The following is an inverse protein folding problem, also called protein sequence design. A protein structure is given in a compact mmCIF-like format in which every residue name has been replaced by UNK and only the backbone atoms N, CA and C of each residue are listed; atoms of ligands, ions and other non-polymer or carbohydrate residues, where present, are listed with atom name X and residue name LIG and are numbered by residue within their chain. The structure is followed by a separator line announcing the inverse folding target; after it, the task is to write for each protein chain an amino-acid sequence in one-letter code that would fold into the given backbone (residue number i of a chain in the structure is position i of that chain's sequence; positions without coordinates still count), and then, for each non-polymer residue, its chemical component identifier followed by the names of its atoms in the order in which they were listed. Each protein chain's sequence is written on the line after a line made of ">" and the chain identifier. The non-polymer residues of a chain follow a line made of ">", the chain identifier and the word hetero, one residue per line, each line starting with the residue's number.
data_IF_230854113594
#
_entry.id   IF_230854113594
#
_cell.length_a   1.000
_cell.length_b   1.000
_cell.length_c   1.000
_cell.angle_alpha   90.00
_cell.angle_beta   90.00
_cell.angle_gamma   90.00
#
_symmetry.space_group_name_H-M   'P 1'
#
loop_
_entity.id
_entity.type
_entity.pdbx_description
1 polymer ?
#
# COMPACT_ATOMS: atom_id res chain seq x y z
N UNK A 1 1.63 26.90 -74.47
CA UNK A 1 2.66 26.24 -73.54
C UNK A 1 3.03 27.12 -72.70
N UNK A 2 3.41 27.84 -71.55
CA UNK A 2 4.05 28.31 -70.41
C UNK A 2 2.90 28.04 -69.25
N UNK A 3 3.20 27.06 -68.03
CA UNK A 3 3.37 26.97 -66.14
C UNK A 3 2.58 28.05 -65.80
N UNK A 4 1.43 28.01 -65.87
CA UNK A 4 1.10 28.79 -64.29
C UNK A 4 -0.76 28.28 -64.33
N UNK A 5 -0.69 27.11 -64.49
CA UNK A 5 -2.12 26.39 -63.96
C UNK A 5 -2.39 24.92 -63.69
N UNK A 6 -0.83 24.65 -63.19
CA UNK A 6 -0.23 23.31 -62.48
C UNK A 6 -0.14 23.77 -60.95
N UNK A 7 -0.72 24.74 -59.90
CA UNK A 7 -0.33 25.02 -58.70
C UNK A 7 -1.46 25.47 -57.54
N UNK A 8 -2.46 24.73 -58.50
CA UNK A 8 -4.17 24.55 -57.57
C UNK A 8 -4.44 23.57 -57.20
N UNK A 9 -3.75 22.26 -57.29
CA UNK A 9 -4.87 21.33 -57.44
C UNK A 9 -3.78 19.88 -56.37
N UNK A 10 -2.38 20.71 -55.86
CA UNK A 10 -2.09 19.84 -54.36
C UNK A 10 -1.68 21.29 -53.54
N UNK A 11 -2.83 21.58 -53.16
CA UNK A 11 -3.71 21.52 -51.60
C UNK A 11 -4.13 20.47 -50.97
N UNK A 12 -3.74 19.32 -51.32
CA UNK A 12 -4.23 18.44 -50.48
C UNK A 12 -4.20 18.58 -48.79
N UNK A 13 -5.16 19.21 -48.84
CA UNK A 13 -6.23 18.70 -46.98
C UNK A 13 -5.46 18.00 -46.24
N UNK A 14 -4.05 18.13 -45.98
CA UNK A 14 -3.76 18.00 -44.53
C UNK A 14 -4.39 18.48 -43.39
N UNK A 15 -6.34 18.00 -43.78
CA UNK A 15 -6.73 18.18 -42.43
C UNK A 15 -6.08 16.86 -41.73
N UNK A 16 -5.75 17.81 -40.48
CA UNK A 16 -5.15 17.35 -39.16
C UNK A 16 -6.21 16.76 -38.95
N UNK A 17 -7.00 15.76 -38.75
CA UNK A 17 -7.66 14.49 -37.87
C UNK A 17 -7.02 14.76 -36.68
N UNK A 18 -7.04 16.11 -36.08
CA UNK A 18 -6.87 16.31 -34.67
C UNK A 18 -7.63 14.91 -34.26
N UNK A 19 -7.57 13.83 -34.04
CA UNK A 19 -8.26 13.32 -32.89
C UNK A 19 -7.99 13.49 -31.52
N UNK A 20 -9.09 14.42 -31.40
CA UNK A 20 -9.48 14.61 -29.87
C UNK A 20 -9.70 13.46 -29.34
N UNK A 21 -8.85 12.81 -29.03
CA UNK A 21 -8.88 11.66 -27.85
C UNK A 21 -9.89 11.92 -27.28
N UNK A 22 -11.15 12.14 -27.03
CA UNK A 22 -11.86 12.06 -25.83
C UNK A 22 -11.39 12.04 -24.47
N UNK A 23 -10.79 13.38 -24.10
CA UNK A 23 -10.24 12.82 -22.53
C UNK A 23 -11.35 12.11 -22.01
N UNK A 24 -11.04 10.91 -21.63
CA UNK A 24 -11.40 9.90 -20.52
C UNK A 24 -11.29 9.95 -19.05
N UNK A 25 -11.18 11.78 -18.81
CA UNK A 25 -10.23 12.19 -17.59
C UNK A 25 -11.64 12.18 -16.50
N UNK A 26 -11.73 11.41 -15.96
CA UNK A 26 -13.14 11.17 -14.61
C UNK A 26 -12.25 12.06 -13.13
N UNK A 27 -13.17 12.94 -13.16
CA UNK A 27 -13.29 13.55 -11.63
C UNK A 27 -14.22 13.33 -10.78
N UNK A 28 -13.82 12.81 -9.74
CA UNK A 28 -15.13 12.36 -8.65
C UNK A 28 -15.82 13.48 -8.03
N UNK A 29 -17.10 13.38 -7.83
CA UNK A 29 -18.04 14.27 -7.28
C UNK A 29 -18.68 13.59 -6.14
N UNK A 30 -17.77 13.90 -4.79
CA UNK A 30 -18.15 13.57 -3.47
C UNK A 30 -19.59 13.93 -2.93
N UNK A 31 -20.16 13.24 -2.05
CA UNK A 31 -21.08 14.07 -1.18
C UNK A 31 -20.80 15.38 -1.07
N UNK A 32 -21.94 16.72 -0.70
CA UNK A 32 -21.82 17.63 0.01
C UNK A 32 -21.24 17.68 1.08
N UNK A 33 -21.60 16.93 2.44
CA UNK A 33 -20.74 16.86 3.51
C UNK A 33 -19.37 15.66 3.80
N UNK A 34 -18.99 15.93 2.40
CA UNK A 34 -17.54 15.00 2.39
C UNK A 34 -16.49 16.00 2.93
N UNK A 35 -15.49 15.64 3.70
CA UNK A 35 -14.52 16.69 4.37
C UNK A 35 -13.64 16.76 3.01
N UNK A 36 -13.38 18.34 2.90
CA UNK A 36 -12.57 18.98 1.75
C UNK A 36 -11.37 19.70 2.47
N UNK A 37 -10.05 19.35 2.05
CA UNK A 37 -9.03 19.91 2.23
C UNK A 37 -8.76 21.72 1.85
N UNK A 38 -8.69 22.29 2.64
CA UNK A 38 -8.90 23.88 1.85
C UNK A 38 -7.28 24.22 1.73
N UNK A 39 -6.36 23.91 2.54
CA UNK A 39 -5.00 24.23 1.97
C UNK A 39 -4.29 23.77 0.71
N UNK A 40 -5.38 23.10 -0.12
CA UNK A 40 -4.97 22.80 -1.61
C UNK A 40 -5.72 23.51 -2.46
N UNK A 41 -5.33 23.87 -3.41
CA UNK A 41 -6.32 24.22 -5.06
C UNK A 41 -5.69 23.23 -5.92
N UNK A 42 -6.57 22.20 -6.27
CA UNK A 42 -5.87 21.72 -7.69
C UNK A 42 -6.46 21.59 -8.24
N UNK A 43 -5.99 21.42 -9.88
CA UNK A 43 -6.43 21.34 -11.27
C UNK A 43 -5.99 20.20 -11.81
N UNK A 44 -7.00 19.31 -12.59
CA UNK A 44 -6.47 18.51 -13.20
C UNK A 44 -6.62 18.66 -15.04
N UNK A 45 -6.26 18.86 -15.45
CA UNK A 45 -6.51 19.27 -16.95
C UNK A 45 -7.32 20.33 -16.72
N UNK A 46 -6.84 21.46 -16.20
CA UNK A 46 -7.41 22.39 -16.00
C UNK A 46 -8.72 22.25 -15.40
N UNK A 47 -9.51 21.58 -14.89
CA UNK A 47 -10.38 21.08 -14.10
C UNK A 47 -10.00 21.29 -12.71
N UNK A 48 -11.20 21.60 -11.94
CA UNK A 48 -11.33 21.86 -10.48
C UNK A 48 -11.38 20.67 -10.04
N UNK A 49 -10.45 19.48 -9.24
CA UNK A 49 -10.12 18.36 -8.55
C UNK A 49 -10.55 18.48 -7.13
N UNK A 50 -11.65 17.97 -6.58
CA UNK A 50 -11.89 17.40 -5.22
C UNK A 50 -10.60 17.51 -4.52
N UNK A 51 -10.14 18.38 -3.26
CA UNK A 51 -9.34 17.14 -2.24
C UNK A 51 -9.36 16.99 -1.17
N UNK A 52 -9.73 15.29 -0.77
CA UNK A 52 -10.45 15.05 0.19
C UNK A 52 -9.52 15.41 1.48
N UNK A 53 -10.16 15.71 3.06
CA UNK A 53 -9.48 15.80 3.78
C UNK A 53 -9.25 14.58 4.54
N UNK A 54 -7.94 14.39 4.90
CA UNK A 54 -7.71 13.34 6.20
C UNK A 54 -7.17 14.03 7.34
N UNK A 55 -7.04 13.52 8.67
CA UNK A 55 -6.42 14.23 9.59
C UNK A 55 -4.15 14.50 9.33
N UNK A 56 -3.73 13.34 8.06
CA UNK A 56 -2.51 13.73 8.01
C UNK A 56 -2.56 13.85 6.28
N UNK A 57 -3.12 14.43 5.77
CA UNK A 57 -2.76 14.58 4.42
C UNK A 57 -4.62 15.01 3.50
N UNK A 58 -4.04 15.69 2.21
CA UNK A 58 -4.85 15.69 1.09
C UNK A 58 -4.89 14.66 0.67
N UNK A 59 -5.98 14.41 -0.19
CA UNK A 59 -6.02 13.73 -1.18
C UNK A 59 -6.84 13.63 -2.11
N UNK A 60 -5.98 13.83 -3.30
CA UNK A 60 -6.65 13.68 -4.76
C UNK A 60 -6.83 12.53 -5.78
N UNK A 61 -7.80 12.00 -6.57
CA UNK A 61 -8.18 10.92 -6.98
C UNK A 61 -8.82 11.40 -8.90
N UNK A 62 -8.34 10.56 -9.40
CA UNK A 62 -9.11 10.58 -10.65
C UNK A 62 -8.58 9.78 -11.82
N UNK A 63 -9.73 8.99 -12.47
CA UNK A 63 -9.44 8.34 -13.65
C UNK A 63 -9.49 8.63 -14.80
N UNK A 64 -8.02 8.21 -15.64
CA UNK A 64 -7.63 8.49 -16.95
C UNK A 64 -6.93 7.59 -17.11
N UNK A 65 -6.95 7.23 -19.54
CA UNK A 65 -6.20 6.89 -19.99
C UNK A 65 -4.81 7.45 -20.40
N UNK A 66 -4.54 8.01 -19.75
CA UNK A 66 -3.79 8.90 -20.18
C UNK A 66 -3.11 10.09 -19.41
N UNK A 67 -1.15 10.42 -19.52
CA UNK A 67 -1.06 11.36 -18.45
C UNK A 67 -1.53 13.02 -18.65
N UNK A 68 -1.85 13.23 -17.09
CA UNK A 68 -2.86 14.32 -17.14
C UNK A 68 -1.66 15.19 -16.38
N UNK A 69 -2.31 16.93 -16.85
CA UNK A 69 -1.56 17.71 -16.10
C UNK A 69 -1.98 18.17 -14.81
N UNK A 70 -1.56 18.25 -14.00
CA UNK A 70 -1.88 18.34 -12.55
C UNK A 70 -1.28 19.59 -12.12
N UNK A 71 -2.46 20.57 -11.39
CA UNK A 71 -1.75 21.83 -11.02
C UNK A 71 -2.11 21.70 -9.70
N UNK A 72 -1.05 22.56 -9.04
CA UNK A 72 -1.33 22.63 -7.33
C UNK A 72 -1.09 23.76 -6.74
N UNK A 73 -1.74 25.08 -6.37
CA UNK A 73 -1.64 25.89 -5.72
C UNK A 73 -2.02 25.18 -4.09
N UNK A 74 -0.88 25.93 -2.85
CA UNK A 74 -0.68 25.64 -1.69
C UNK A 74 -1.56 27.28 -0.92
N UNK A 75 -2.26 27.31 0.07
CA UNK A 75 -2.34 28.15 0.46
C UNK A 75 -1.13 29.04 1.25
N UNK A 76 -0.46 27.89 1.42
CA UNK A 76 1.12 28.82 1.98
C UNK A 76 2.32 28.69 0.88
N UNK A 77 2.92 29.90 1.46
CA UNK A 77 4.22 29.63 0.74
C UNK A 77 5.49 28.77 0.48
N UNK A 78 5.78 28.73 -0.27
CA UNK A 78 7.32 27.13 0.15
C UNK A 78 8.10 27.59 -0.67
N UNK A 79 9.13 26.97 -0.26
CA UNK A 79 10.79 26.77 -1.04
C UNK A 79 10.55 26.03 -1.79
N UNK A 80 10.71 24.83 -1.82
CA UNK A 80 10.95 23.32 -1.72
C UNK A 80 10.14 22.46 -2.20
N UNK A 81 9.87 21.48 -3.49
CA UNK A 81 8.70 20.79 -3.67
C UNK A 81 9.24 19.44 -3.83
N UNK A 82 8.99 18.13 -2.92
CA UNK A 82 8.87 16.89 -3.37
C UNK A 82 8.32 15.75 -3.98
N UNK A 83 8.26 15.51 -4.80
CA UNK A 83 7.56 14.16 -5.37
C UNK A 83 7.81 12.70 -4.89
N UNK A 84 7.06 11.90 -4.38
CA UNK A 84 8.03 10.87 -4.06
C UNK A 84 6.91 9.74 -4.78
N UNK A 85 7.14 8.34 -5.11
CA UNK A 85 8.43 8.18 -5.22
C UNK A 85 9.45 9.08 -6.46
N UNK A 86 10.43 9.36 -5.95
CA UNK A 86 11.10 10.01 -6.74
C UNK A 86 12.11 9.37 -8.29
N UNK A 87 12.05 7.85 -7.93
CA UNK A 87 11.82 7.41 -8.98
C UNK A 87 11.29 7.15 -10.51
N UNK A 88 10.14 8.19 -10.24
CA UNK A 88 9.00 8.04 -11.28
C UNK A 88 9.47 9.43 -11.97
N UNK A 89 10.63 10.18 -11.47
CA UNK A 89 11.31 10.63 -11.95
C UNK A 89 10.34 12.33 -13.22
N UNK A 90 9.42 12.47 -12.10
CA UNK A 90 8.25 13.49 -12.87
C UNK A 90 8.94 14.70 -12.69
N UNK A 91 8.87 15.59 -13.22
CA UNK A 91 9.56 17.15 -13.54
C UNK A 91 8.67 17.78 -13.24
N UNK A 92 8.47 18.89 -12.26
CA UNK A 92 7.99 20.18 -11.84
C UNK A 92 8.17 21.32 -12.55
N UNK A 93 7.02 21.85 -12.93
CA UNK A 93 7.15 23.53 -13.51
C UNK A 93 6.68 24.12 -12.10
N UNK A 94 7.34 25.00 -11.85
CA UNK A 94 6.81 26.55 -10.52
C UNK A 94 6.52 28.07 -11.79
N UNK A 95 5.43 28.34 -11.21
CA UNK A 95 5.09 29.85 -11.72
C UNK A 95 4.27 29.87 -10.35
N UNK A 96 5.16 31.25 -9.91
CA UNK A 96 4.47 31.48 -8.75
C UNK A 96 4.45 31.00 -7.67
N UNK A 97 3.18 30.85 -7.17
CA UNK A 97 3.18 29.84 -5.51
C UNK A 97 2.38 28.54 -6.49
N UNK A 98 2.32 28.22 -7.82
CA UNK A 98 1.93 26.92 -8.39
C UNK A 98 3.28 26.25 -8.62
N UNK A 99 2.85 24.78 -8.13
CA UNK A 99 3.26 23.65 -8.99
C UNK A 99 2.72 22.66 -10.24
N UNK A 100 3.29 22.44 -11.42
CA UNK A 100 2.75 22.07 -12.13
C UNK A 100 3.61 21.01 -12.84
N UNK A 101 2.72 19.72 -13.11
CA UNK A 101 3.26 18.85 -13.72
C UNK A 101 2.80 17.11 -14.34
N UNK A 102 3.32 16.45 -15.32
CA UNK A 102 2.86 15.90 -15.83
C UNK A 102 2.26 14.64 -14.86
N UNK A 103 1.24 14.01 -14.52
CA UNK A 103 1.09 13.06 -13.42
C UNK A 103 0.73 11.72 -14.29
N UNK A 104 1.32 10.78 -14.78
CA UNK A 104 1.61 9.60 -15.41
C UNK A 104 0.14 8.51 -14.86
N UNK A 105 -0.38 7.83 -15.97
CA UNK A 105 -1.50 6.84 -15.59
C UNK A 105 -1.07 5.71 -14.58
N UNK A 106 -2.12 5.10 -13.80
CA UNK A 106 -1.66 4.49 -12.58
C UNK A 106 -0.51 4.57 -12.08
N UNK A 107 -0.45 5.99 -11.24
CA UNK A 107 0.44 6.28 -10.43
C UNK A 107 -0.09 6.90 -9.20
N UNK A 108 0.77 6.40 -7.87
CA UNK A 108 0.60 7.14 -6.77
C UNK A 108 1.22 7.90 -6.09
N UNK A 109 1.63 8.85 -6.03
CA UNK A 109 2.69 10.12 -5.27
C UNK A 109 1.93 10.34 -4.24
N UNK A 110 3.57 11.16 -3.14
CA UNK A 110 3.29 12.11 -2.68
C UNK A 110 3.90 13.53 -2.91
N UNK A 111 3.29 14.23 -2.55
CA UNK A 111 3.64 15.97 -3.17
C UNK A 111 3.85 17.12 -1.91
N UNK A 112 5.17 16.77 -1.50
CA UNK A 112 5.56 17.06 -0.17
C UNK A 112 6.61 18.55 -0.14
N UNK A 113 5.84 19.33 0.04
CA UNK A 113 6.18 20.98 0.31
C UNK A 113 7.13 21.37 1.60
N UNK A 114 8.15 21.86 1.22
CA UNK A 114 8.98 21.90 2.74
C UNK A 114 9.42 21.19 3.52
N UNK A 115 9.56 19.84 3.17
CA UNK A 115 9.50 18.52 4.06
C UNK A 115 7.87 18.62 5.45
N UNK A 116 6.86 19.36 4.80
CA UNK A 116 6.06 19.42 5.45
C UNK A 116 5.12 17.69 5.55
N UNK A 117 5.74 16.78 6.12
CA UNK A 117 5.38 15.55 6.26
C UNK A 117 4.21 15.28 6.81
N UNK A 118 3.60 15.71 8.02
CA UNK A 118 2.08 16.13 8.54
C UNK A 118 1.09 16.44 7.67
N UNK A 119 1.36 17.17 6.62
CA UNK A 119 0.12 17.64 5.72
C UNK A 119 0.50 17.32 4.07
N UNK A 120 0.85 16.53 3.11
CA UNK A 120 0.81 16.46 2.52
C UNK A 120 -0.10 15.91 1.70
N UNK A 121 -0.29 16.43 -0.02
CA UNK A 121 -1.17 16.04 -0.89
C UNK A 121 -0.70 14.63 -1.98
N UNK A 122 -1.59 13.48 -1.10
CA UNK A 122 -1.38 12.49 -1.83
C UNK A 122 -2.29 12.30 -3.54
N UNK A 123 -1.48 11.61 -4.43
CA UNK A 123 -2.28 12.00 -5.99
C UNK A 123 -2.74 10.84 -6.24
N UNK A 124 -3.65 9.92 -6.42
CA UNK A 124 -3.90 8.67 -7.27
C UNK A 124 -4.39 9.09 -8.80
N UNK A 125 -3.73 8.90 -10.05
CA UNK A 125 -3.68 8.43 -11.05
C UNK A 125 -4.27 6.74 -11.52
N UNK A 126 -5.69 6.71 -11.88
CA UNK A 126 -5.48 5.19 -12.00
C UNK A 126 -6.41 4.73 -13.72
N UNK A 127 -6.60 3.79 -14.25
CA UNK A 127 -7.68 4.05 -15.61
C UNK A 127 -9.44 3.58 -15.19
N UNK A 128 -10.23 4.04 -15.87
CA UNK A 128 -11.27 3.72 -15.49
C UNK A 128 -11.63 2.89 -15.63
N UNK A 129 -12.74 2.36 -13.82
CA UNK A 129 -13.01 1.13 -14.05
C UNK A 129 -14.43 0.59 -15.00
N UNK A 130 -14.03 -0.22 -15.91
CA UNK A 130 -14.93 -0.73 -17.14
C UNK A 130 -16.50 -1.28 -16.75
N UNK A 131 -17.25 0.17 -16.70
CA UNK A 131 -18.78 -0.54 -16.41
C UNK A 131 -19.43 -2.24 -16.72
N UNK A 132 -19.39 -2.42 -15.41
CA UNK A 132 -19.71 -3.81 -15.37
C UNK A 132 -21.31 -4.46 -14.41
N UNK A 133 -21.23 -5.84 -14.60
CA UNK A 133 -22.84 -6.27 -13.73
C UNK A 133 -22.14 -6.35 -12.46
N UNK A 134 -22.66 -5.68 -11.38
CA UNK A 134 -22.59 -6.01 -10.14
C UNK A 134 -24.25 -6.15 -8.99
N UNK A 135 -23.88 -7.02 -8.11
CA UNK A 135 -25.36 -7.70 -7.10
C UNK A 135 -25.54 -5.95 -6.59
N UNK A 136 -24.06 -5.59 -6.24
CA UNK A 136 -24.64 -4.74 -5.15
C UNK A 136 -23.45 -2.88 -5.94
N UNK A 137 -24.33 -1.94 -6.07
CA UNK A 137 -23.74 -1.14 -6.51
C UNK A 137 -23.97 0.24 -5.21
N UNK A 138 -22.81 0.55 -5.16
CA UNK A 138 -22.72 2.50 -4.28
C UNK A 138 -22.70 3.18 -4.98
N UNK A 139 -23.32 4.44 -5.38
CA UNK A 139 -23.35 5.34 -6.29
C UNK A 139 -22.44 6.31 -5.92
N UNK A 140 -22.11 6.87 -6.89
CA UNK A 140 -21.15 8.57 -6.85
C UNK A 140 -22.02 9.28 -6.30
N UNK A 141 -21.43 10.32 -5.37
CA UNK A 141 -22.15 11.68 -4.79
C UNK A 141 -22.94 10.66 -3.83
N UNK A 142 -23.02 9.85 -3.23
CA UNK A 142 -24.10 9.42 -2.22
C UNK A 142 -23.09 8.80 -0.85
N UNK A 143 -23.45 9.09 0.03
CA UNK A 143 -22.94 8.83 2.00
C UNK A 143 -23.79 7.67 2.39
N UNK A 144 -23.01 6.09 2.33
CA UNK A 144 -24.17 5.24 2.80
C UNK A 144 -22.91 4.79 4.50
N UNK A 145 -23.56 4.34 5.18
CA UNK A 145 -23.83 4.06 6.36
C UNK A 145 -24.10 2.44 6.46
N UNK A 146 -22.70 1.46 6.46
CA UNK A 146 -23.14 -0.16 6.00
C UNK A 146 -22.75 -0.83 7.66
N UNK A 147 -22.26 -0.24 8.38
CA UNK A 147 -21.86 -1.07 9.51
C UNK A 147 -20.79 -1.88 9.07
N UNK A 148 -20.91 -2.99 9.32
CA UNK A 148 -20.17 -4.66 9.57
C UNK A 148 -20.85 -5.37 8.29
N UNK A 149 -20.59 -5.36 7.02
CA UNK A 149 -21.68 -5.68 6.46
C UNK A 149 -21.33 -7.10 5.99
N UNK A 150 -21.73 -8.55 5.84
CA UNK A 150 -21.18 -9.74 5.62
C UNK A 150 -21.49 -9.76 4.17
N UNK A 151 -20.65 -10.20 3.26
CA UNK A 151 -20.57 -10.50 2.14
C UNK A 151 -21.44 -12.05 1.98
N UNK A 152 -21.13 -12.74 0.48
CA UNK A 152 -21.60 -13.98 0.58
C UNK A 152 -21.10 -14.29 -0.79
N UNK A 153 -20.96 -15.40 -0.84
CA UNK A 153 -20.04 -15.83 -2.41
C UNK A 153 -20.54 -15.75 -3.63
N UNK A 154 -19.77 -15.42 -4.74
CA UNK A 154 -20.50 -14.94 -5.91
C UNK A 154 -20.40 -13.67 -5.82
N UNK A 155 -20.42 -13.09 -5.29
CA UNK A 155 -21.26 -11.58 -5.15
C UNK A 155 -19.85 -10.29 -6.15
N UNK A 156 -20.76 -10.00 -6.73
CA UNK A 156 -19.92 -8.64 -7.08
C UNK A 156 -20.30 -7.42 -6.40
N UNK A 157 -19.11 -6.42 -5.81
CA UNK A 157 -19.92 -5.18 -5.07
C UNK A 157 -18.68 -4.10 -6.06
N UNK A 158 -19.63 -3.36 -6.63
CA UNK A 158 -19.09 -1.99 -7.13
C UNK A 158 -19.62 -0.66 -6.31
N UNK A 159 -18.15 -0.20 -5.86
CA UNK A 159 -18.51 1.39 -5.01
C UNK A 159 -17.82 2.05 -5.88
N UNK A 160 -18.46 3.17 -6.70
CA UNK A 160 -18.07 4.13 -7.76
C UNK A 160 -17.10 5.34 -7.35
N UNK A 161 -16.49 5.50 -8.16
CA UNK A 161 -15.94 7.03 -8.09
C UNK A 161 -16.90 7.97 -7.32
N UNK A 162 -16.64 8.48 -5.80
CA UNK A 162 -17.17 9.64 -5.51
C UNK A 162 -18.47 9.22 -4.49
N UNK A 163 -18.62 7.73 -4.79
CA UNK A 163 -19.48 7.50 -3.55
C UNK A 163 -18.23 7.06 -1.68
N UNK A 164 -19.16 7.51 -1.01
CA UNK A 164 -18.61 7.61 0.36
C UNK A 164 -19.30 6.45 1.64
N UNK A 165 -18.50 5.71 1.96
CA UNK A 165 -19.27 4.71 2.88
C UNK A 165 -18.28 4.80 3.91
N UNK A 166 -19.30 4.77 5.27
CA UNK A 166 -18.75 4.71 6.55
C UNK A 166 -18.95 2.99 7.07
N UNK A 167 -18.04 2.28 7.31
CA UNK A 167 -18.32 1.00 7.87
C UNK A 167 -17.23 -0.05 7.52
N UNK A 168 -17.28 -1.60 7.31
CA UNK A 168 -16.34 -2.49 6.60
C UNK A 168 -17.51 -3.68 6.24
N UNK A 169 -16.89 -4.00 4.89
CA UNK A 169 -17.33 -5.96 4.59
C UNK A 169 -15.97 -6.73 5.43
N UNK A 170 -17.06 -8.31 5.63
CA UNK A 170 -16.80 -9.21 6.36
C UNK A 170 -17.07 -10.59 5.78
N UNK A 171 -15.90 -11.12 4.87
CA UNK A 171 -15.95 -12.09 4.10
C UNK A 171 -15.71 -13.39 4.92
N UNK A 172 -16.46 -14.03 5.51
CA UNK A 172 -16.44 -15.53 6.03
C UNK A 172 -17.07 -16.67 5.38
N UNK A 173 -16.06 -17.42 5.71
CA UNK A 173 -16.18 -18.58 4.21
C UNK A 173 -16.66 -19.12 3.34
N UNK A 174 -16.34 -17.79 2.76
CA UNK A 174 -16.85 -17.21 1.39
C UNK A 174 -16.16 -17.48 -0.20
N UNK A 175 -16.49 -17.63 -1.68
CA UNK A 175 -15.92 -17.64 -2.15
C UNK A 175 -16.28 -16.77 -3.68
N UNK A 176 -15.59 -16.72 -4.62
CA UNK A 176 -15.72 -15.96 -6.15
C UNK A 176 -16.23 -14.28 -5.57
N UNK A 177 -15.98 -13.64 -4.76
CA UNK A 177 -16.23 -12.62 -3.92
C UNK A 177 -15.18 -11.25 -5.19
N UNK A 178 -15.96 -10.49 -5.99
CA UNK A 178 -15.54 -9.58 -6.48
C UNK A 178 -15.50 -7.99 -5.61
N UNK A 179 -14.59 -7.53 -4.85
CA UNK A 179 -14.98 -5.92 -4.48
C UNK A 179 -14.58 -4.84 -5.25
N UNK A 180 -14.67 -4.22 -5.70
CA UNK A 180 -14.16 -3.00 -6.79
C UNK A 180 -14.84 -1.79 -7.02
N UNK A 181 -13.67 -0.60 -7.11
CA UNK A 181 -14.53 0.43 -7.94
C UNK A 181 -13.65 1.59 -7.30
N UNK A 182 -13.74 2.67 -7.54
CA UNK A 182 -13.26 3.86 -6.90
C UNK A 182 -13.73 4.83 -5.71
N UNK A 183 -14.45 4.40 -5.28
CA UNK A 183 -15.02 4.73 -3.85
C UNK A 183 -14.11 4.64 -2.38
N UNK A 184 -14.43 5.39 -1.83
CA UNK A 184 -13.68 5.93 -0.48
C UNK A 184 -14.67 5.20 0.70
N UNK A 185 -13.93 4.25 0.94
CA UNK A 185 -14.42 3.85 2.78
C UNK A 185 -13.95 4.59 3.83
N UNK A 186 -14.68 5.36 4.07
CA UNK A 186 -14.11 6.34 5.41
C UNK A 186 -14.61 6.09 6.73
N UNK A 187 -13.79 5.64 7.92
CA UNK A 187 -13.99 4.84 8.57
C UNK A 187 -13.58 6.08 9.91
N UNK A 188 -13.22 7.24 9.64
CA UNK A 188 -13.01 8.57 10.72
C UNK A 188 -13.45 8.61 12.08
N UNK A 189 -15.21 7.75 11.77
CA UNK A 189 -15.76 8.77 12.99
C UNK A 189 -15.98 7.05 13.70
N UNK A 190 -15.64 5.92 13.21
CA UNK A 190 -16.12 4.58 13.72
C UNK A 190 -14.92 4.85 14.83
N UNK A 191 -15.38 3.67 15.97
CA UNK A 191 -14.22 3.89 17.27
C UNK A 191 -14.51 2.76 17.75
N UNK A 192 -12.89 2.07 18.09
CA UNK A 192 -12.46 0.74 18.35
C UNK A 192 -13.49 -0.33 19.32
N UNK A 193 -14.02 0.72 20.37
CA UNK A 193 -13.99 0.01 21.66
C UNK A 193 -15.63 0.17 21.61
N UNK A 194 -16.43 0.45 20.03
CA UNK A 194 -17.72 -0.09 20.26
C UNK A 194 -17.70 -1.24 19.09
N UNK A 195 -15.99 -1.66 18.70
CA UNK A 195 -16.02 -3.18 18.64
C UNK A 195 -16.21 -3.13 16.82
N UNK A 196 -15.73 -2.03 16.04
CA UNK A 196 -15.67 -1.91 14.31
C UNK A 196 -14.41 -1.90 14.36
N UNK A 197 -14.32 -3.19 12.95
CA UNK A 197 -13.04 -3.52 12.58
C UNK A 197 -12.74 -3.32 11.56
N UNK A 198 -11.87 -2.79 10.36
CA UNK A 198 -11.57 -3.09 8.90
C UNK A 198 -12.24 -4.37 8.31
N UNK A 199 -11.70 -3.86 6.74
CA UNK A 199 -12.26 -5.02 6.17
C UNK A 199 -11.67 -6.62 6.58
N UNK A 200 -12.29 -7.56 6.88
CA UNK A 200 -12.09 -9.22 7.35
C UNK A 200 -12.60 -10.06 6.15
N UNK A 201 -10.89 -10.70 5.97
CA UNK A 201 -11.27 -12.06 4.56
C UNK A 201 -10.75 -13.20 5.81
N UNK A 202 -11.84 -14.07 6.00
CA UNK A 202 -11.72 -15.23 6.70
C UNK A 202 -11.59 -16.55 6.06
N UNK A 203 -11.34 -17.21 5.88
CA UNK A 203 -10.81 -18.39 5.40
C UNK A 203 -12.00 -18.15 3.97
N UNK A 204 -11.31 -16.93 3.05
CA UNK A 204 -12.02 -16.74 1.99
C UNK A 204 -11.01 -17.39 0.80
N UNK A 205 -11.72 -17.43 -0.32
CA UNK A 205 -11.15 -17.91 -1.55
C UNK A 205 -11.47 -17.30 -2.97
N UNK A 206 -10.73 -16.89 -4.04
CA UNK A 206 -11.06 -17.21 -5.38
C UNK A 206 -11.58 -15.72 -5.60
N UNK A 207 -10.98 -14.84 -4.53
CA UNK A 207 -11.68 -13.12 -4.81
C UNK A 207 -10.78 -12.39 -5.15
N UNK A 208 -11.07 -11.18 -5.22
CA UNK A 208 -10.21 -10.22 -5.87
C UNK A 208 -10.99 -8.80 -4.89
N UNK A 209 -10.01 -7.82 -4.41
CA UNK A 209 -10.24 -6.15 -3.69
C UNK A 209 -9.57 -5.12 -4.64
N UNK A 210 -10.26 -4.62 -5.35
CA UNK A 210 -9.67 -3.91 -6.44
C UNK A 210 -10.11 -1.87 -6.00
N UNK A 211 -8.72 -1.23 -6.37
CA UNK A 211 -9.06 0.24 -6.73
C UNK A 211 -9.73 1.00 -5.73
N UNK A 212 -9.88 0.32 -4.05
CA UNK A 212 -10.55 0.88 -3.70
C UNK A 212 -9.84 1.78 -2.35
N UNK A 213 -10.13 3.16 -1.86
CA UNK A 213 -9.70 3.90 -0.77
C UNK A 213 -10.07 3.51 0.10
N UNK A 214 -9.30 2.99 1.43
CA UNK A 214 -9.73 2.79 2.97
C UNK A 214 -9.26 4.38 3.78
N UNK A 215 -9.97 4.84 5.03
CA UNK A 215 -9.66 5.65 5.30
C UNK A 215 -9.76 5.76 6.51
N UNK A 216 -9.22 5.89 8.10
CA UNK A 216 -8.84 6.01 9.17
C UNK A 216 -9.55 4.48 9.46
N UNK A 217 -9.58 3.86 9.38
CA UNK A 217 -9.95 2.35 9.80
C UNK A 217 -9.84 2.26 11.79
N UNK A 218 -10.43 2.05 12.66
CA UNK A 218 -10.34 1.91 13.64
C UNK A 218 -9.45 0.98 14.10
N UNK A 219 -8.81 0.14 13.32
CA UNK A 219 -8.02 -1.22 13.93
C UNK A 219 -7.20 -1.43 12.32
N UNK A 220 -6.49 -2.67 12.08
CA UNK A 220 -6.39 -3.23 10.83
C UNK A 220 -7.02 -3.06 9.67
N UNK A 221 -6.86 -2.39 9.00
CA UNK A 221 -7.43 -1.70 7.76
C UNK A 221 -7.77 -3.22 6.47
N UNK A 222 -7.31 -3.54 6.20
CA UNK A 222 -7.96 -5.45 5.68
C UNK A 222 -6.78 -6.44 6.32
N UNK A 223 -7.29 -7.54 6.31
CA UNK A 223 -7.00 -8.40 6.91
C UNK A 223 -7.35 -9.44 6.38
N UNK A 224 -6.40 -10.64 6.15
CA UNK A 224 -6.26 -12.11 5.34
C UNK A 224 -6.09 -13.11 6.14
N UNK A 225 -7.85 -13.77 7.13
CA UNK A 225 -6.72 -14.92 7.70
C UNK A 225 -7.40 -16.35 7.07
N UNK A 226 -6.31 -17.07 6.97
CA UNK A 226 -6.61 -18.16 6.15
C UNK A 226 -7.47 -18.40 4.73
N UNK A 227 -6.80 -17.38 3.99
CA UNK A 227 -7.86 -17.46 2.74
C UNK A 227 -6.62 -17.99 2.00
N UNK A 228 -7.22 -17.99 0.34
CA UNK A 228 -6.35 -19.32 -0.61
C UNK A 228 -6.48 -18.29 -1.56
N UNK A 229 -5.79 -17.96 -2.67
CA UNK A 229 -5.89 -17.44 -4.05
C UNK A 229 -6.77 -15.91 -4.00
N UNK A 230 -6.51 -15.02 -3.52
CA UNK A 230 -6.90 -13.76 -3.20
C UNK A 230 -6.08 -12.88 -3.82
N UNK A 231 -6.32 -11.60 -4.52
CA UNK A 231 -5.91 -10.47 -5.17
C UNK A 231 -6.62 -9.11 -4.89
N UNK A 232 -5.54 -8.52 -3.90
CA UNK A 232 -5.79 -6.84 -3.88
C UNK A 232 -4.96 -6.16 -4.80
N UNK A 233 -5.74 -5.51 -5.58
CA UNK A 233 -5.34 -4.51 -6.70
C UNK A 233 -5.83 -3.56 -6.35
N UNK A 234 -4.28 -2.45 -6.41
CA UNK A 234 -4.32 -1.66 -5.90
C UNK A 234 -5.10 -0.79 -4.89
N UNK A 235 -5.17 -0.94 -3.77
CA UNK A 235 -5.82 -0.98 -2.72
C UNK A 235 -5.14 0.27 -2.03
N UNK A 236 -5.84 1.15 -2.07
CA UNK A 236 -4.76 2.69 -1.35
C UNK A 236 -5.55 2.89 0.65
N UNK A 237 -4.46 2.86 1.35
CA UNK A 237 -5.14 2.65 2.10
C UNK A 237 -4.39 4.34 3.58
N UNK A 238 -4.94 4.97 3.71
CA UNK A 238 -4.60 6.23 4.80
C UNK A 238 -5.38 5.69 6.23
N UNK A 239 -4.11 5.41 6.97
CA UNK A 239 -3.99 5.74 8.22
C UNK A 239 -3.87 6.53 8.85
N UNK A 240 -3.78 7.14 10.37
CA UNK A 240 -3.64 7.56 11.40
C UNK A 240 -3.81 7.46 12.91
N UNK A 241 -4.11 5.80 13.37
CA UNK A 241 -4.38 5.46 14.43
C UNK A 241 -3.60 5.20 15.14
N UNK A 242 -3.89 4.51 16.37
CA UNK A 242 -2.92 3.26 16.58
C UNK A 242 -3.20 1.83 16.25
N UNK A 243 -2.93 0.94 16.23
CA UNK A 243 -2.68 -0.34 15.36
C UNK A 243 -3.46 -0.14 14.28
N UNK A 244 -3.60 0.61 13.86
CA UNK A 244 -3.76 0.93 12.66
C UNK A 244 -3.02 0.04 11.17
N UNK A 245 -3.12 -1.14 11.08
CA UNK A 245 -1.27 -1.95 10.05
C UNK A 245 -2.87 -1.88 8.48
N UNK A 246 -1.86 -1.81 7.61
CA UNK A 246 -2.25 -1.76 6.55
C UNK A 246 -3.12 -2.79 5.96
N UNK A 247 -2.18 -3.70 5.58
CA UNK A 247 -2.83 -4.92 4.99
C UNK A 247 -1.67 -6.46 5.78
N UNK A 248 -3.03 -6.88 6.36
CA UNK A 248 -2.35 -8.00 7.26
C UNK A 248 -2.95 -9.44 6.45
N UNK A 249 -1.29 -10.31 6.18
CA UNK A 249 -1.82 -11.63 5.59
C UNK A 249 -1.35 -12.53 6.50
N UNK A 250 -2.30 -13.46 7.02
CA UNK A 250 -2.79 -14.08 8.18
C UNK A 250 -2.74 -15.53 7.69
N UNK A 251 -1.83 -16.48 7.87
CA UNK A 251 -1.28 -17.92 7.65
C UNK A 251 -2.77 -18.05 6.09
N UNK A 252 -2.04 -17.38 4.91
CA UNK A 252 -2.77 -17.62 3.81
C UNK A 252 -2.08 -17.80 3.03
N UNK A 253 -2.43 -18.46 1.77
CA UNK A 253 -1.76 -19.51 0.92
C UNK A 253 -1.84 -18.04 -0.83
N UNK A 254 -1.29 -18.46 -1.42
CA UNK A 254 -1.13 -17.80 -2.99
C UNK A 254 -2.07 -16.43 -3.05
N UNK A 255 -1.66 -15.35 -2.09
CA UNK A 255 -1.66 -13.92 -1.86
C UNK A 255 -1.52 -13.39 -2.87
N UNK A 256 -1.96 -12.08 -3.53
CA UNK A 256 -1.24 -11.22 -4.38
C UNK A 256 -1.69 -10.38 -4.13
N UNK A 257 -0.92 -8.81 -3.50
CA UNK A 257 -1.16 -7.70 -3.37
C UNK A 257 -0.35 -6.98 -4.46
N UNK A 258 -0.67 -6.14 -5.71
CA UNK A 258 -0.80 -5.73 -6.66
C UNK A 258 -0.81 -4.18 -6.52
N UNK A 259 0.27 -2.91 -6.52
CA UNK A 259 0.24 -1.62 -6.85
C UNK A 259 -0.56 -1.30 -5.88
N UNK A 260 -0.34 -1.11 -4.28
CA UNK A 260 -0.66 -0.47 -3.04
C UNK A 260 -0.29 0.93 -3.20
N UNK A 261 -1.32 1.82 -2.12
CA UNK A 261 -0.41 2.75 -1.31
C UNK A 261 -1.06 2.80 -0.42
N UNK A 262 -0.20 2.87 0.95
CA UNK A 262 0.05 2.55 2.46
C UNK A 262 0.30 3.27 2.79
N UNK A 263 -0.08 4.34 3.59
CA UNK A 263 0.17 5.36 4.59
C UNK A 263 -0.46 4.41 5.91
N UNK A 264 0.36 4.49 7.13
CA UNK A 264 -0.28 4.05 8.19
C UNK A 264 0.55 4.13 9.50
N UNK A 265 0.11 4.85 10.57
CA UNK A 265 0.85 4.72 12.04
C UNK A 265 1.68 3.51 12.42
N UNK A 266 0.99 2.58 11.98
CA UNK A 266 1.98 1.00 12.48
C UNK A 266 2.21 0.11 10.52
N UNK A 267 2.17 -0.92 10.60
CA UNK A 267 3.10 -1.96 9.89
C UNK A 267 2.10 -1.32 8.01
N UNK A 268 2.51 -1.41 7.23
CA UNK A 268 2.29 -1.30 5.95
C UNK A 268 1.84 -2.38 5.72
N UNK A 269 2.71 -3.20 5.34
CA UNK A 269 2.41 -4.63 4.81
C UNK A 269 2.77 -5.37 6.30
N UNK A 270 2.03 -6.38 6.86
CA UNK A 270 2.15 -7.36 7.79
C UNK A 270 1.78 -8.62 7.49
N UNK A 271 3.06 -9.93 7.48
CA UNK A 271 2.56 -11.10 6.63
C UNK A 271 2.61 -11.81 8.07
N UNK A 272 1.31 -12.41 8.34
CA UNK A 272 1.72 -13.81 10.00
C UNK A 272 1.53 -14.74 10.48
N UNK A 273 1.16 -15.48 10.61
CA UNK A 273 0.24 -17.00 11.34
C UNK A 273 -0.02 -16.55 12.60
N UNK A 274 -1.08 -16.18 12.93
CA UNK A 274 -2.12 -15.96 14.69
C UNK A 274 -3.12 -16.64 14.43
N UNK A 275 -3.81 -16.46 15.54
CA UNK A 275 -5.39 -16.88 16.09
C UNK A 275 -6.39 -15.57 15.00
N UNK A 276 -7.09 -15.22 14.93
CA UNK A 276 -7.74 -13.78 15.16
C UNK A 276 -8.43 -13.82 16.30
N UNK A 277 -8.61 -12.52 16.93
CA UNK A 277 -9.52 -11.58 17.67
C UNK A 277 -10.95 -10.72 17.61
N UNK A 278 -11.94 -11.40 17.85
CA UNK A 278 -12.66 -10.72 17.86
C UNK A 278 -13.10 -10.16 18.98
N UNK A 279 -13.14 -8.90 20.01
CA UNK A 279 -13.32 -8.80 21.11
C UNK A 279 -14.90 -8.27 21.15
N UNK A 280 -15.81 -9.10 21.81
CA UNK A 280 -17.53 -8.43 22.24
C UNK A 280 -17.19 -7.48 23.12
N UNK A 281 -18.21 -6.33 23.22
CA UNK A 281 -19.63 -6.50 22.05
C UNK A 281 -18.74 -5.91 20.54
N UNK A 282 -19.13 -6.92 19.28
CA UNK A 282 -19.01 -6.05 18.35
C UNK A 282 -20.26 -5.26 17.75
N UNK A 283 -20.50 -4.31 17.43
CA UNK A 283 -21.66 -3.27 17.06
C UNK A 283 -22.80 -4.13 16.61
N UNK A 284 -22.40 -5.57 16.25
CA UNK A 284 -23.26 -6.23 15.74
C UNK A 284 -23.13 -7.86 16.52
N UNK A 285 -24.43 -8.84 16.54
CA UNK A 285 -23.75 -10.04 16.89
C UNK A 285 -23.47 -10.78 15.69
N UNK A 286 -21.98 -10.30 15.63
CA UNK A 286 -21.32 -11.43 14.87
C UNK A 286 -20.48 -12.69 15.35
N UNK A 287 -21.32 -13.34 15.15
CA UNK A 287 -20.66 -14.99 15.58
C UNK A 287 -20.06 -15.40 14.57
N UNK A 288 -18.71 -15.70 14.39
CA UNK A 288 -17.65 -16.24 13.84
C UNK A 288 -18.10 -17.77 14.00
N UNK A 289 -18.49 -18.00 12.97
CA UNK A 289 -18.49 -19.92 12.58
C UNK A 289 -17.64 -20.95 12.28
N UNK A 290 -16.49 -19.49 11.65
CA UNK A 290 -15.42 -20.76 11.43
C UNK A 290 -14.08 -20.55 12.71
N UNK A 291 -13.03 -21.29 12.23
CA UNK A 291 -12.47 -21.43 13.41
C UNK A 291 -11.39 -20.78 13.89
N UNK A 292 -11.10 -19.77 14.87
CA UNK A 292 -10.24 -18.70 15.11
C UNK A 292 -8.76 -19.51 15.21
N UNK A 293 -8.54 -20.45 14.92
CA UNK A 293 -6.92 -20.98 14.45
C UNK A 293 -6.59 -20.93 13.39
N UNK A 294 -7.89 -20.36 12.23
CA UNK A 294 -7.34 -20.45 10.55
C UNK A 294 -6.16 -20.33 10.27
N UNK A 295 -6.10 -18.99 10.56
CA UNK A 295 -4.59 -18.07 10.62
C UNK A 295 -3.16 -18.60 11.19
N UNK A 296 -3.62 -20.03 11.75
CA UNK A 296 -1.89 -20.59 12.44
C UNK A 296 -1.55 -21.99 11.61
N UNK A 297 -2.35 -22.10 10.13
CA UNK A 297 -2.07 -23.41 9.51
C UNK A 297 -1.09 -23.20 8.46
N UNK A 298 -0.71 -22.31 7.77
CA UNK A 298 0.45 -22.27 6.31
C UNK A 298 0.47 -20.82 6.33
N UNK A 299 1.71 -20.34 6.06
CA UNK A 299 1.71 -19.01 5.59
C UNK A 299 2.71 -19.29 3.81
N UNK A 300 2.02 -19.36 2.77
CA UNK A 300 2.77 -19.67 1.54
C UNK A 300 2.49 -19.04 0.20
N UNK A 301 3.55 -18.64 -0.49
CA UNK A 301 3.65 -17.98 -1.83
C UNK A 301 2.32 -16.76 -1.71
N UNK A 302 3.10 -16.02 -1.29
CA UNK A 302 2.71 -14.61 -1.42
C UNK A 302 3.71 -13.59 -1.89
N UNK A 303 2.74 -12.69 -2.94
CA UNK A 303 3.52 -11.72 -3.69
C UNK A 303 3.10 -10.71 -3.40
N UNK A 304 3.83 -9.21 -2.91
CA UNK A 304 3.68 -8.16 -2.88
C UNK A 304 4.36 -7.32 -4.40
N UNK A 305 3.64 -6.84 -5.14
CA UNK A 305 4.87 -6.99 -6.60
C UNK A 305 3.97 -5.10 -7.02
N UNK A 306 4.88 -4.16 -6.35
CA UNK A 306 4.83 -2.84 -6.81
C UNK A 306 3.94 -2.36 -5.77
N UNK A 307 4.15 -0.93 -5.46
CA UNK A 307 3.41 0.05 -4.57
C UNK A 307 4.39 0.93 -3.77
N UNK A 308 3.64 1.82 -2.96
CA UNK A 308 4.38 2.92 -2.52
C UNK A 308 3.92 2.65 -0.77
N UNK A 309 5.26 2.86 0.53
CA UNK A 309 4.45 2.56 1.07
C UNK A 309 4.89 3.79 2.27
N UNK A 310 4.36 4.40 2.76
CA UNK A 310 4.46 5.12 4.11
C UNK A 310 4.39 4.73 5.38
N UNK A 311 5.41 4.08 5.92
CA UNK A 311 5.62 3.83 7.48
C UNK A 311 5.20 5.51 8.38
N UNK A 312 4.70 5.63 9.13
CA UNK A 312 4.63 6.78 10.22
C UNK A 312 5.25 6.63 11.65
N UNK A 313 4.95 6.82 12.66
CA UNK A 313 5.50 6.65 13.71
C UNK A 313 6.01 5.49 14.50
N UNK A 314 4.93 4.15 14.24
CA UNK A 314 4.84 3.09 14.96
C UNK A 314 5.31 1.79 13.41
N UNK A 315 5.51 0.95 13.80
CA UNK A 315 5.28 -0.56 13.33
C UNK A 315 6.57 -0.54 12.67
N UNK A 316 6.84 -0.96 10.77
CA UNK A 316 7.54 -1.25 10.29
C UNK A 316 6.80 -1.19 8.47
N UNK A 317 7.54 -0.75 7.60
CA UNK A 317 7.21 -1.02 6.08
C UNK A 317 6.67 -2.51 5.57
N UNK A 318 7.45 -3.17 6.22
CA UNK A 318 7.01 -4.22 5.41
C UNK A 318 7.52 -5.25 6.72
N UNK A 319 6.52 -6.00 7.26
CA UNK A 319 6.66 -6.75 8.15
C UNK A 319 6.68 -8.05 8.17
N UNK A 320 7.17 -9.14 8.21
CA UNK A 320 7.21 -10.55 8.57
C UNK A 320 7.15 -11.28 10.61
N UNK A 321 6.00 -10.66 11.08
CA UNK A 321 5.75 -11.27 12.43
C UNK A 321 4.91 -10.23 12.83
N UNK A 322 4.88 -9.63 14.18
CA UNK A 322 5.50 -10.41 15.31
C UNK A 322 5.15 -11.98 15.24
N UNK A 323 3.61 -12.74 15.19
CA UNK A 323 3.04 -13.75 15.51
C UNK A 323 3.33 -14.78 14.53
N UNK A 324 4.39 -15.65 14.65
CA UNK A 324 4.29 -16.60 13.62
C UNK A 324 4.32 -18.02 13.98
N UNK A 325 3.24 -18.21 14.49
CA UNK A 325 2.26 -19.14 15.06
C UNK A 325 1.68 -20.72 13.48
N UNK A 326 2.63 -21.02 12.49
CA UNK A 326 2.54 -21.38 11.45
C UNK A 326 4.05 -22.18 11.67
N UNK A 327 3.87 -23.74 11.35
CA UNK A 327 5.12 -24.66 11.46
C UNK A 327 6.48 -23.33 10.47
N UNK A 328 6.04 -23.47 9.20
CA UNK A 328 6.50 -22.80 8.29
C UNK A 328 5.72 -21.75 7.36
N UNK A 329 6.93 -20.30 7.32
CA UNK A 329 6.20 -19.63 6.73
C UNK A 329 7.21 -19.35 5.04
N UNK A 330 6.94 -19.61 3.81
CA UNK A 330 7.70 -19.47 2.55
C UNK A 330 7.16 -18.89 1.79
N UNK A 331 8.13 -18.91 0.38
CA UNK A 331 8.05 -18.05 -0.76
C UNK A 331 7.23 -17.48 -0.80
N UNK A 332 7.78 -16.03 -0.15
CA UNK A 332 7.46 -14.67 -0.03
C UNK A 332 8.16 -13.76 -0.78
N UNK A 333 7.54 -13.10 -2.01
CA UNK A 333 8.32 -11.87 -2.50
C UNK A 333 7.62 -10.49 -2.40
N UNK A 334 8.33 -9.71 -2.13
CA UNK A 334 8.25 -8.20 -2.45
C UNK A 334 9.06 -7.87 -3.53
N UNK A 335 7.94 -7.32 -4.52
CA UNK A 335 9.25 -6.58 -5.73
C UNK A 335 8.51 -5.61 -5.91
N UNK A 336 9.48 -5.03 -6.92
CA UNK A 336 8.79 -3.44 -7.43
C UNK A 336 8.82 -2.41 -7.00
N UNK A 337 8.33 -2.34 -5.59
CA UNK A 337 8.07 -1.39 -4.73
C UNK A 337 8.79 -0.30 -3.77
N UNK A 338 8.28 0.86 -3.74
CA UNK A 338 9.11 2.31 -3.23
C UNK A 338 8.37 2.11 -1.62
N UNK A 339 9.60 2.66 -1.08
CA UNK A 339 9.33 3.09 0.77
C UNK A 339 9.59 4.34 0.81
N UNK A 340 8.73 5.06 0.59
CA UNK A 340 9.01 6.44 0.57
C UNK A 340 9.37 7.07 1.72
N UNK A 341 8.40 6.65 3.17
CA UNK A 341 9.00 7.07 4.25
C UNK A 341 9.00 5.55 5.77
N UNK A 342 10.11 5.42 6.52
CA UNK A 342 10.10 5.00 7.94
C UNK A 342 10.06 5.70 8.71
N UNK A 343 9.01 6.95 9.65
CA UNK A 343 9.40 7.93 10.23
C UNK A 343 10.00 7.32 11.82
N UNK A 344 9.60 6.15 11.98
CA UNK A 344 9.56 5.37 13.94
C UNK A 344 10.99 5.13 13.63
N UNK A 345 10.93 4.19 14.66
CA UNK A 345 11.89 2.86 14.89
C UNK A 345 12.15 2.11 14.44
N UNK A 346 11.22 1.39 13.41
CA UNK A 346 10.71 0.87 12.30
C UNK A 346 11.52 0.25 11.73
N UNK A 347 11.29 -1.12 11.01
CA UNK A 347 12.96 -1.52 9.66
C UNK A 347 11.94 -0.69 8.64
N UNK A 348 12.56 -0.65 7.22
CA UNK A 348 12.05 -1.29 5.69
C UNK A 348 11.44 -2.28 5.45
N UNK A 349 12.64 -3.70 6.13
CA UNK A 349 12.41 -5.18 6.51
C UNK A 349 12.30 -5.42 7.22
N UNK A 350 11.37 -6.21 7.71
CA UNK A 350 11.21 -6.78 9.29
C UNK A 350 10.61 -8.00 8.79
N UNK A 351 11.65 -9.09 9.73
CA UNK A 351 11.25 -10.17 10.18
C UNK A 351 11.28 -10.42 12.08
N UNK A 352 10.59 -10.14 12.25
CA UNK A 352 10.37 -10.18 13.83
C UNK A 352 9.62 -12.01 13.96
N UNK A 353 10.40 -12.92 14.25
CA UNK A 353 10.01 -14.07 14.57
C UNK A 353 10.10 -14.51 15.78
N UNK A 354 8.78 -14.40 16.59
CA UNK A 354 8.06 -14.22 17.51
C UNK A 354 7.79 -15.72 17.76
N UNK A 355 7.58 -16.76 17.16
CA UNK A 355 6.87 -17.50 17.64
C UNK A 355 7.59 -19.12 16.74
N UNK A 356 6.97 -20.29 16.73
CA UNK A 356 7.70 -21.50 16.07
C UNK A 356 8.13 -21.59 14.73
N UNK A 357 7.54 -20.49 13.51
CA UNK A 357 8.18 -20.74 12.53
C UNK A 357 9.26 -20.77 11.53
N UNK A 358 9.94 -21.93 10.67
CA UNK A 358 10.97 -21.12 9.97
C UNK A 358 10.11 -20.64 9.18
N UNK A 359 10.79 -19.26 8.90
CA UNK A 359 10.51 -18.10 7.95
C UNK A 359 11.88 -18.57 6.47
N UNK A 360 11.30 -18.80 5.72
CA UNK A 360 12.29 -18.98 4.40
C UNK A 360 12.23 -18.66 3.07
N UNK A 361 12.80 -18.61 2.05
CA UNK A 361 12.92 -17.98 0.88
C UNK A 361 12.08 -17.10 0.59
N UNK A 362 12.70 -15.95 1.32
CA UNK A 362 11.94 -14.73 1.10
C UNK A 362 13.29 -13.22 0.30
N UNK A 363 11.98 -13.42 -0.70
CA UNK A 363 13.17 -12.43 -1.49
C UNK A 363 12.33 -10.92 -1.73
N UNK A 364 13.35 -9.88 -1.73
CA UNK A 364 13.28 -8.73 -1.73
C UNK A 364 13.68 -7.90 -3.03
N UNK A 365 13.02 -7.62 -3.65
CA UNK A 365 13.60 -7.76 -5.22
C UNK A 365 13.49 -6.20 -5.43
N UNK A 366 14.39 -5.20 -6.39
CA UNK A 366 14.00 -3.96 -7.25
C UNK A 366 13.66 -3.11 -6.11
N UNK A 367 13.86 -2.66 -5.05
CA UNK A 367 13.06 -1.58 -4.02
C UNK A 367 13.78 -0.72 -3.83
N UNK A 368 13.17 0.54 -4.10
CA UNK A 368 14.04 1.83 -4.07
C UNK A 368 12.91 2.64 -2.56
N UNK A 369 14.31 3.37 -1.55
CA UNK A 369 13.87 3.54 -0.26
C UNK A 369 14.23 4.86 -0.54
N UNK A 370 13.63 5.67 0.43
CA UNK A 370 13.82 7.31 0.59
C UNK A 370 14.40 7.92 1.52
N UNK A 371 13.07 7.59 2.55
CA UNK A 371 13.61 8.37 4.02
C UNK A 371 13.31 6.83 4.98
N UNK A 372 14.34 6.56 5.60
CA UNK A 372 13.74 5.67 6.91
C UNK A 372 15.09 5.82 8.18
N UNK A 373 14.38 5.83 9.04
CA UNK A 373 15.16 6.71 10.40
C UNK A 373 15.32 5.30 11.27
N UNK A 374 14.83 4.26 11.16
CA UNK A 374 14.79 3.45 12.03
C UNK A 374 16.04 2.41 11.37
N UNK A 375 15.58 0.90 11.16
CA UNK A 375 16.35 -0.13 10.32
C UNK A 375 16.22 -0.41 8.73
N UNK A 376 17.34 -1.08 8.07
CA UNK A 376 17.19 -1.04 6.92
C UNK A 376 16.80 -2.51 6.95
N UNK A 377 17.15 -3.46 7.53
CA UNK A 377 16.97 -4.87 8.07
C UNK A 377 16.84 -4.65 9.59
N UNK A 378 15.55 -5.60 10.05
CA UNK A 378 15.43 -5.80 11.59
C UNK A 378 15.20 -7.21 11.78
N UNK A 379 15.84 -8.52 11.31
CA UNK A 379 15.82 -9.55 11.05
C UNK A 379 16.23 -10.24 12.47
N UNK A 380 15.16 -10.49 13.85
CA UNK A 380 15.37 -11.06 14.65
C UNK A 380 14.65 -12.29 14.69
N UNK A 381 14.87 -13.55 15.62
CA UNK A 381 14.19 -14.85 16.36
C UNK A 381 14.32 -13.96 17.53
N UNK A 382 12.96 -13.73 18.40
CA UNK A 382 13.00 -13.40 19.69
C UNK A 382 12.11 -13.91 20.12
N UNK A 383 12.29 -13.76 21.56
CA UNK A 383 10.67 -13.40 22.49
C UNK A 383 9.78 -12.09 22.63
N UNK A 384 8.46 -11.70 22.23
CA UNK A 384 8.14 -10.44 21.90
C UNK A 384 7.03 -10.77 23.07
N UNK A 385 6.29 -9.64 23.39
CA UNK A 385 5.11 -10.09 24.39
C UNK A 385 3.76 -10.24 23.34
N UNK A 386 3.74 -10.14 21.97
CA UNK A 386 2.94 -11.18 21.42
C UNK A 386 3.51 -12.69 21.03
N UNK A 387 4.17 -13.09 21.32
CA UNK A 387 5.06 -14.58 21.29
C UNK A 387 3.94 -15.51 22.61
N UNK A 388 3.12 -16.80 21.85
CA UNK A 388 2.51 -17.75 22.52
C UNK A 388 3.49 -18.95 22.41
N UNK A 389 4.33 -19.22 21.74
CA UNK A 389 4.72 -20.59 21.24
C UNK A 389 5.77 -20.78 23.03
N UNK A 390 6.06 -21.75 23.16
CA UNK A 390 6.96 -21.77 23.86
C UNK A 390 8.60 -22.19 23.39
N UNK A 391 8.41 -22.55 21.77
CA UNK A 391 9.44 -22.63 21.09
C UNK A 391 9.60 -21.79 20.06
N UNK A 392 10.82 -21.29 19.75
CA UNK A 392 11.26 -20.27 18.55
C UNK A 392 11.41 -20.86 17.38
N UNK A 393 11.47 -20.17 15.97
CA UNK A 393 11.67 -20.57 14.57
C UNK A 393 12.74 -20.31 14.61
N UNK A 394 13.19 -20.00 12.80
CA UNK A 394 14.58 -19.42 12.39
C UNK A 394 14.34 -18.67 11.00
N UNK A 395 15.40 -18.00 10.81
CA UNK A 395 15.10 -17.84 9.47
C UNK A 395 15.65 -18.68 8.46
N UNK A 396 15.66 -18.79 7.05
CA UNK A 396 16.78 -19.43 6.07
C UNK A 396 16.68 -19.06 4.98
N UNK A 397 17.77 -18.43 4.01
CA UNK A 397 17.77 -18.71 2.34
C UNK A 397 16.62 -16.91 2.17
N UNK A 398 17.32 -16.00 3.09
CA UNK A 398 16.31 -14.41 2.77
C UNK A 398 17.67 -13.65 1.63
N UNK A 399 16.77 -13.37 0.54
CA UNK A 399 17.38 -12.43 -0.95
C UNK A 399 17.00 -11.07 -0.95
N UNK A 400 18.07 -10.36 -0.68
CA UNK A 400 18.00 -8.46 -1.31
C UNK A 400 18.41 -8.72 -2.25
N UNK A 401 17.84 -8.21 -3.52
CA UNK A 401 18.22 -8.07 -4.46
C UNK A 401 18.07 -6.81 -5.21
N UNK A 402 18.92 -6.16 -6.18
CA UNK A 402 18.38 -4.57 -6.35
C UNK A 402 17.81 -3.78 -5.20
N UNK A 403 18.53 -3.26 -4.30
CA UNK A 403 17.83 -2.75 -3.02
C UNK A 403 18.74 -1.23 -3.24
N UNK A 404 17.81 -0.33 -3.33
CA UNK A 404 18.44 1.14 -3.74
C UNK A 404 17.72 2.47 -2.88
N UNK A 405 18.97 2.63 -1.74
CA UNK A 405 18.95 3.32 -0.60
C UNK A 405 19.22 4.73 -1.18
N UNK A 406 18.06 5.92 -0.89
CA UNK A 406 18.88 7.13 -1.18
C UNK A 406 18.12 7.94 -0.14
N UNK A 407 19.33 8.23 0.76
CA UNK A 407 18.95 8.78 1.67
C UNK A 407 20.39 9.66 2.11
N UNK A 408 20.54 10.63 3.42
CA UNK A 408 21.15 11.63 3.81
C UNK A 408 21.17 10.58 5.32
N UNK A 409 20.19 9.99 6.00
CA UNK A 409 20.39 9.52 7.23
C UNK A 409 21.27 8.32 7.23
N UNK A 410 22.05 7.97 8.33
CA UNK A 410 22.46 6.52 8.78
C UNK A 410 21.92 5.36 8.97
N UNK A 411 21.48 4.74 7.94
CA UNK A 411 20.68 3.67 8.79
C UNK A 411 21.88 2.30 9.28
N UNK A 412 21.12 1.81 10.11
CA UNK A 412 21.16 -0.09 10.88
C UNK A 412 20.73 -0.64 9.97
N UNK A 413 21.27 -2.09 10.25
CA UNK A 413 20.60 -3.13 10.29
C UNK A 413 21.67 -3.95 11.08
N UNK A 414 19.83 -5.08 11.94
CA UNK A 414 20.10 -5.88 12.87
C UNK A 414 19.77 -7.32 12.34
N UNK A 415 20.56 -8.80 12.39
CA UNK A 415 20.00 -9.42 11.60
C UNK A 415 20.48 -10.71 12.90
N UNK A 416 19.60 -11.23 13.52
CA UNK A 416 20.16 -11.97 15.14
C UNK A 416 19.06 -12.89 15.21
N UNK A 417 19.85 -13.93 14.87
CA UNK A 417 19.44 -15.10 16.19
C UNK A 417 19.29 -15.20 17.54
N UNK A 418 18.35 -16.32 17.86
CA UNK A 418 17.88 -15.93 19.35
C UNK A 418 18.94 -16.93 20.16
N UNK A 419 19.69 -18.32 19.54
CA UNK A 419 20.52 -18.78 20.08
C UNK A 419 21.00 -19.94 18.75
N UNK A 420 22.04 -20.86 19.41
CA UNK A 420 22.96 -22.06 18.73
C UNK A 420 21.84 -22.30 17.62
N UNK A 421 20.86 -22.77 18.22
CA UNK A 421 19.55 -23.63 17.84
C UNK A 421 18.41 -23.27 16.80
N UNK A 422 18.24 -21.39 16.93
CA UNK A 422 16.97 -20.77 16.42
C UNK A 422 17.99 -19.32 15.40
N UNK A 423 18.63 -19.82 14.23
CA UNK A 423 19.61 -18.71 13.84
C UNK A 423 18.84 -18.45 12.96
N UNK A 424 19.90 -17.26 12.18
CA UNK A 424 19.63 -17.10 10.65
C UNK A 424 20.62 -17.74 9.85
N UNK A 425 19.90 -18.45 8.46
CA UNK A 425 21.46 -19.45 7.75
C UNK A 425 20.68 -18.71 5.88
N UNK A 426 21.48 -18.14 5.85
CA UNK A 426 21.83 -17.41 4.03
C UNK A 426 21.16 -16.48 3.89
N UNK A 427 21.47 -15.04 4.56
CA UNK A 427 21.43 -13.62 4.04
C UNK A 427 22.02 -13.02 2.93
N UNK A 428 21.32 -13.06 2.17
CA UNK A 428 22.32 -12.52 0.72
C UNK A 428 21.97 -11.28 -0.15
N UNK A 429 22.81 -10.44 -0.15
CA UNK A 429 22.71 -9.01 -0.43
C UNK A 429 23.51 -9.35 -2.34
N UNK A 430 22.50 -8.75 -2.91
CA UNK A 430 22.83 -8.89 -4.38
C UNK A 430 22.39 -7.50 -5.31
N UNK A 431 23.64 -6.85 -4.85
CA UNK A 431 23.31 -5.05 -5.47
C UNK A 431 22.36 -4.30 -4.60
N UNK A 432 22.82 -4.38 -3.26
CA UNK A 432 22.41 -3.69 -1.95
C UNK A 432 23.14 -2.15 -2.80
N UNK A 433 22.30 -1.19 -2.78
CA UNK A 433 23.23 0.28 -2.83
C UNK A 433 22.52 1.35 -1.83
N UNK A 434 23.30 2.06 -1.27
CA UNK A 434 23.21 3.51 -0.27
C UNK A 434 23.92 4.40 -1.10
N UNK A 435 23.16 5.72 -1.67
CA UNK A 435 23.57 6.69 -2.36
C UNK A 435 24.15 6.06 -3.17
N UNK A 436 24.09 5.07 -4.42
CA UNK A 436 24.97 5.28 -5.22
C UNK A 436 25.55 4.43 -5.06
N UNK A 437 26.18 3.99 -3.51
CA UNK A 437 27.63 3.41 -3.47
C UNK A 437 27.43 1.74 -3.37
N UNK A 438 27.90 0.83 -3.93
CA UNK A 438 27.22 -0.59 -3.85
C UNK A 438 28.19 -1.13 -1.94
N UNK A 439 27.20 -1.55 -1.34
CA UNK A 439 27.24 -2.23 -0.26
C UNK A 439 28.06 -3.64 -0.16
N UNK A 440 29.49 -4.13 0.00
CA UNK A 440 30.10 -5.14 -0.21
C UNK A 440 30.21 -6.07 1.26
N UNK A 441 30.05 -5.41 2.28
CA UNK A 441 30.27 -6.13 3.75
C UNK A 441 29.43 -5.22 4.52
N UNK A 442 29.35 -6.50 5.92
CA UNK A 442 28.58 -5.72 6.80
C UNK A 442 28.91 -4.66 7.70
N UNK A 443 30.29 -4.51 7.29
CA UNK A 443 30.30 -2.47 7.72
C UNK A 443 30.35 -1.45 6.65
N UNK A 444 30.29 -1.50 5.61
CA UNK A 444 29.51 -0.45 4.53
C UNK A 444 27.94 -0.39 4.71
N UNK A 445 27.32 -1.64 5.19
CA UNK A 445 26.20 -1.62 5.41
C UNK A 445 25.19 -0.88 6.45
N UNK A 446 26.47 -1.19 7.15
CA UNK A 446 25.79 -0.59 8.91
C UNK A 446 25.69 -2.35 9.59
N UNK A 447 25.57 -3.58 9.51
CA UNK A 447 24.76 -4.27 9.74
C UNK A 447 25.31 -5.13 10.66
N UNK A 448 24.74 -4.89 11.54
CA UNK A 448 24.69 -5.57 12.80
C UNK A 448 24.45 -7.47 12.61
N UNK A 449 25.61 -8.35 13.23
CA UNK A 449 24.76 -9.90 12.82
C UNK A 449 25.32 -10.98 14.06
N UNK A 450 24.44 -11.52 14.64
CA UNK A 450 24.69 -12.28 16.09
C UNK A 450 23.72 -13.80 15.80
N UNK A 451 24.39 -15.25 15.78
CA UNK A 451 23.76 -16.42 15.68
C UNK A 451 23.07 -16.40 14.41
N UNK A 452 24.39 -15.98 13.17
CA UNK A 452 23.53 -15.76 11.79
C UNK A 452 24.97 -16.62 11.07
N UNK A 453 24.02 -17.15 10.39
CA UNK A 453 25.56 -18.20 9.43
C UNK A 453 25.04 -17.65 7.70
N UNK A 454 26.12 -17.62 6.91
CA UNK A 454 25.88 -18.24 5.73
C UNK A 454 25.85 -15.67 4.98
N UNK A 455 26.34 -15.11 5.32
CA UNK A 455 26.18 -13.73 5.04
C UNK A 455 26.81 -13.61 4.03
N UNK A 456 26.36 -13.05 2.50
CA UNK A 456 27.19 -12.59 1.28
C UNK A 456 26.75 -11.74 0.67
N UNK A 457 27.73 -11.08 0.13
CA UNK A 457 27.14 -10.06 -0.62
C UNK A 457 27.74 -10.05 -2.22
N UNK A 458 27.08 -9.42 -3.06
CA UNK A 458 27.48 -9.74 -4.30
C UNK A 458 27.35 -8.38 -5.54
#
# INVERSE_FOLDING_TARGET
>A
MNKLTLLLAVLLTMVAVVVTMANDLQLYHYPKNTPEHKGYQVKVDHQDCFVYQTPVSGIVSFATTQGELVTVVPDFDFKEVKIRPSNLNIKTKRSGNSISFIMPVDKKISLEFDDRIYDPLFIFSQRPVKNQEADIIYKAGVHYKIGMKRVKSNQKIWIQGGAVLEGSFIMEGVENVHLFGHGVVDNRNLDRQQGYYGFGWFGAKNSTFENITLIGNPRWSTSYFGCKNITANDVRIIGWRRSDDGIDIVGSEDITIKDAFVRTKDDCIAIKSSTFWYKKPAPENIDFTIPTDIGCKLTKNILIDGGVFWNADWGNAIEIGFETRADVMEDITIQDANIIRVEGNGGVFSIHNGDRAVVKNVLYKNIHIEEAYGYLCHFQVLHSHYSKDTTRGSGKNILLENIQVNQDIPLNSLITGLNKNHIYDGVHFDNLQINGKKVMNLKDGGIYTEFTENVTFQ
#
